data_IF_598130084539
#
_entry.id   IF_598130084539
#
_cell.length_a   1.000
_cell.length_b   1.000
_cell.length_c   1.000
_cell.angle_alpha   90.00
_cell.angle_beta   90.00
_cell.angle_gamma   90.00
#
_symmetry.space_group_name_H-M   'P 1'
#
loop_
_entity.id
_entity.type
_entity.pdbx_description
1 polymer ?
#
# COMPACT_ATOMS: atom_id res chain seq x y z
N UNK A 1 2.94 -4.72 22.30
CA UNK A 1 3.02 -4.70 20.81
C UNK A 1 4.00 -4.74 20.56
N UNK A 2 4.67 -6.02 19.70
CA UNK A 2 5.86 -5.89 18.93
C UNK A 2 6.33 -5.04 18.30
N UNK A 3 7.66 -4.11 18.25
CA UNK A 3 8.43 -3.36 17.59
C UNK A 3 8.44 -3.41 16.19
N UNK A 4 7.04 -3.28 15.44
CA UNK A 4 6.89 -3.45 14.25
C UNK A 4 5.51 -2.70 13.74
N UNK A 5 5.09 -2.61 12.80
CA UNK A 5 3.90 -2.05 11.67
C UNK A 5 2.69 -2.64 12.99
N UNK A 6 2.86 -3.00 13.87
CA UNK A 6 1.72 -3.64 14.49
C UNK A 6 1.32 -2.45 15.52
N UNK A 7 2.22 -1.44 16.17
CA UNK A 7 2.03 0.33 16.35
C UNK A 7 1.05 0.68 15.99
N UNK A 8 1.08 0.59 14.27
CA UNK A 8 -0.02 1.12 13.66
C UNK A 8 -1.58 0.96 13.86
N UNK A 9 -1.85 0.08 14.32
CA UNK A 9 -3.15 -0.52 14.75
C UNK A 9 -3.52 -0.08 16.14
N UNK A 10 -2.41 0.41 16.78
CA UNK A 10 -2.62 1.38 18.75
C UNK A 10 -2.78 3.19 17.92
N UNK A 11 -2.21 3.26 16.81
CA UNK A 11 -2.72 4.21 16.36
C UNK A 11 -3.81 4.31 15.61
N UNK A 12 -4.17 3.68 14.71
CA UNK A 12 -5.91 3.91 14.34
C UNK A 12 -6.85 3.62 15.52
N UNK A 13 -6.89 2.63 16.12
CA UNK A 13 -7.40 2.64 17.29
C UNK A 13 -7.76 3.85 18.34
N UNK A 14 -6.67 4.39 18.16
CA UNK A 14 -6.86 5.70 18.87
C UNK A 14 -7.40 6.94 18.43
N UNK A 15 -6.96 7.00 16.91
CA UNK A 15 -7.99 7.74 16.13
C UNK A 15 -9.19 8.05 16.26
N UNK A 16 -9.60 6.60 16.10
CA UNK A 16 -10.99 6.35 15.60
C UNK A 16 -11.51 6.77 17.54
N UNK A 17 -11.33 6.17 18.45
CA UNK A 17 -11.54 6.40 19.96
C UNK A 17 -11.54 7.97 20.01
N UNK A 18 -10.71 8.86 19.22
CA UNK A 18 -10.55 10.24 19.57
C UNK A 18 -11.77 10.61 18.22
N UNK A 19 -12.04 10.30 17.64
CA UNK A 19 -13.22 10.92 16.35
C UNK A 19 -14.76 10.49 16.80
N UNK A 20 -14.48 9.50 17.92
CA UNK A 20 -16.14 9.15 18.42
C UNK A 20 -15.77 9.80 19.43
N UNK A 21 -15.28 10.70 20.23
CA UNK A 21 -15.70 11.47 21.71
C UNK A 21 -15.25 10.24 23.22
N UNK A 22 -14.54 8.82 22.08
CA UNK A 22 -14.24 7.71 23.48
C UNK A 22 -13.06 8.14 24.32
N UNK A 23 -12.45 7.29 24.95
CA UNK A 23 -11.47 7.29 25.95
C UNK A 23 -10.09 6.96 25.15
N UNK A 24 -9.21 8.20 24.44
CA UNK A 24 -8.26 7.65 23.90
C UNK A 24 -6.70 8.55 24.59
N UNK A 25 -5.53 7.98 24.11
CA UNK A 25 -4.45 8.34 24.84
C UNK A 25 -3.59 9.18 23.60
N UNK A 26 -3.68 10.88 23.87
CA UNK A 26 -3.10 11.45 22.33
C UNK A 26 -1.13 11.24 23.01
N UNK A 27 -1.15 10.72 23.95
CA UNK A 27 0.39 10.37 24.77
C UNK A 27 0.94 9.18 23.69
N UNK A 28 0.01 8.62 23.93
CA UNK A 28 0.38 7.21 23.18
C UNK A 28 0.28 7.62 21.62
N UNK A 29 -0.33 7.88 21.37
CA UNK A 29 -0.73 8.44 19.75
C UNK A 29 0.87 8.73 19.01
N UNK A 30 1.49 9.98 19.85
CA UNK A 30 2.45 10.56 19.58
C UNK A 30 3.78 10.18 19.85
N UNK A 31 3.95 9.49 20.56
CA UNK A 31 5.25 8.27 20.99
C UNK A 31 5.12 7.34 19.98
N UNK A 32 3.69 6.89 19.08
CA UNK A 32 4.18 5.13 18.69
C UNK A 32 3.97 5.97 16.99
N UNK A 33 3.51 7.42 16.57
CA UNK A 33 3.99 8.23 15.93
C UNK A 33 5.35 8.29 15.28
N UNK A 34 6.35 9.24 16.35
CA UNK A 34 7.90 9.42 16.57
C UNK A 34 8.22 8.33 15.98
N UNK A 35 8.36 6.92 16.98
CA UNK A 35 8.61 5.79 16.80
C UNK A 35 8.39 4.74 15.58
N UNK A 36 7.40 5.22 14.65
CA UNK A 36 6.76 4.38 13.46
C UNK A 36 8.43 5.10 12.70
N UNK A 37 8.13 6.34 12.76
CA UNK A 37 9.12 7.42 11.93
C UNK A 37 10.77 6.80 11.72
N UNK A 38 11.36 6.14 13.31
CA UNK A 38 12.34 5.69 12.92
C UNK A 38 12.26 4.62 12.40
N UNK A 39 11.46 4.07 11.77
CA UNK A 39 11.52 3.06 10.58
C UNK A 39 11.66 3.20 9.20
N UNK A 40 11.58 4.73 9.17
CA UNK A 40 11.85 5.12 7.45
C UNK A 40 12.95 4.98 7.12
N UNK A 41 13.50 5.03 5.99
CA UNK A 41 15.18 4.76 5.69
C UNK A 41 15.75 5.23 4.56
N UNK A 42 14.54 6.28 3.93
CA UNK A 42 14.94 7.11 2.67
C UNK A 42 14.27 6.65 1.25
N UNK A 43 14.37 7.67 0.39
CA UNK A 43 13.30 7.65 -0.80
C UNK A 43 12.13 6.54 -1.02
N UNK A 44 10.91 7.25 0.09
CA UNK A 44 10.34 6.65 0.28
C UNK A 44 9.88 5.10 0.32
N UNK A 45 11.24 4.48 1.06
CA UNK A 45 11.23 3.38 1.47
C UNK A 45 11.09 3.47 3.60
N UNK A 46 10.78 2.41 4.15
CA UNK A 46 10.70 1.59 5.33
C UNK A 46 10.59 0.55 5.57
N UNK A 47 11.37 0.10 6.87
CA UNK A 47 11.42 -0.76 7.20
C UNK A 47 9.98 -1.74 7.93
N UNK A 48 9.52 -2.99 8.20
CA UNK A 48 8.60 -3.37 9.07
C UNK A 48 9.10 -3.21 10.67
N UNK A 49 9.92 -2.55 11.08
CA UNK A 49 10.92 -2.31 12.41
C UNK A 49 11.70 -1.32 12.60
N UNK A 50 12.59 -1.63 13.64
CA UNK A 50 14.02 -0.80 13.71
C UNK A 50 15.33 -0.96 12.85
N UNK A 51 16.06 -0.57 12.91
CA UNK A 51 17.36 -0.55 12.48
C UNK A 51 17.80 -1.63 12.41
N UNK A 52 18.54 -2.44 11.17
CA UNK A 52 19.09 -3.67 11.16
C UNK A 52 18.01 -4.76 10.70
N UNK A 53 16.34 -4.39 10.84
CA UNK A 53 15.57 -5.47 9.70
C UNK A 53 15.40 -4.83 8.87
N UNK A 54 15.74 -5.66 8.12
CA UNK A 54 15.01 -5.08 6.68
C UNK A 54 14.31 -5.86 6.03
N UNK A 55 13.01 -5.27 5.85
CA UNK A 55 11.89 -5.93 4.94
C UNK A 55 11.08 -4.85 4.43
N UNK A 56 11.74 -4.53 3.01
CA UNK A 56 10.99 -3.42 2.10
C UNK A 56 9.92 -4.04 0.97
N UNK A 57 9.28 -4.87 1.45
CA UNK A 57 8.66 -5.48 0.55
C UNK A 57 7.53 -5.16 0.53
N UNK A 58 6.42 -5.71 -0.31
CA UNK A 58 4.92 -5.50 -0.71
C UNK A 58 4.18 -4.85 0.56
N UNK A 59 4.73 -5.84 1.81
CA UNK A 59 4.27 -5.36 2.56
C UNK A 59 4.10 -3.92 3.38
N UNK A 60 5.16 -3.74 3.31
CA UNK A 60 5.81 -2.37 3.92
C UNK A 60 5.04 -1.19 2.72
N UNK A 61 5.09 -1.62 1.44
CA UNK A 61 5.64 -0.55 0.23
C UNK A 61 3.85 -0.28 -0.49
N UNK A 62 3.27 -1.32 -0.34
CA UNK A 62 2.05 -1.29 -0.58
C UNK A 62 0.57 -1.37 0.05
N UNK A 63 0.76 -2.62 0.91
CA UNK A 63 -0.63 -2.81 1.65
C UNK A 63 -0.19 -2.90 3.16
N UNK A 64 0.90 -2.66 4.06
CA UNK A 64 0.67 -1.83 5.14
C UNK A 64 1.50 -0.53 5.47
N UNK A 65 2.55 -0.42 5.52
CA UNK A 65 3.65 0.65 5.91
C UNK A 65 2.66 2.23 4.89
N UNK A 66 2.86 2.17 3.81
CA UNK A 66 2.58 3.37 3.48
C UNK A 66 0.76 3.52 3.01
N UNK A 67 0.63 2.40 2.66
CA UNK A 67 -1.13 2.41 2.91
C UNK A 67 -1.33 3.16 4.36
N UNK A 68 -0.88 2.60 5.93
CA UNK A 68 -1.56 3.47 6.88
C UNK A 68 -0.68 4.54 6.91
N UNK A 69 0.60 4.77 6.83
CA UNK A 69 0.38 6.48 6.32
C UNK A 69 -0.21 7.26 5.40
N UNK A 70 -0.43 6.51 4.57
CA UNK A 70 -1.50 7.43 3.57
C UNK A 70 -2.78 8.06 4.20
N UNK A 71 -3.48 6.35 4.87
CA UNK A 71 -4.75 6.85 5.27
C UNK A 71 -4.51 7.65 6.79
N UNK A 72 -3.24 7.88 7.53
CA UNK A 72 -2.86 8.52 8.51
C UNK A 72 -3.17 9.92 8.16
N UNK A 73 -2.47 10.13 6.78
CA UNK A 73 -2.09 11.48 6.34
C UNK A 73 -3.82 11.95 6.26
N UNK A 74 -4.80 11.69 6.07
CA UNK A 74 -6.14 11.92 6.01
C UNK A 74 -6.82 12.05 6.67
N UNK A 75 -6.77 11.30 7.81
CA UNK A 75 -7.77 11.19 8.89
C UNK A 75 -7.21 12.15 10.10
N UNK A 76 -5.85 12.82 10.18
CA UNK A 76 -4.77 13.34 11.10
C UNK A 76 -4.49 14.60 10.45
N UNK A 77 -4.89 14.51 9.11
CA UNK A 77 -4.42 16.52 8.03
C UNK A 77 -4.35 17.49 9.38
N UNK A 78 -5.98 17.35 10.31
CA UNK A 78 -6.18 18.77 10.86
C UNK A 78 -5.30 18.73 11.97
N UNK A 79 -4.79 17.18 12.80
CA UNK A 79 -4.44 17.31 14.07
C UNK A 79 -2.83 17.46 14.00
N UNK A 80 -2.36 16.53 13.11
CA UNK A 80 -0.82 16.70 12.63
C UNK A 80 -0.82 16.86 11.19
N UNK A 81 -0.95 18.46 10.72
CA UNK A 81 -0.84 18.86 9.42
C UNK A 81 0.80 18.37 8.62
N UNK A 82 1.93 18.29 9.97
CA UNK A 82 3.33 18.12 9.74
C UNK A 82 3.86 17.11 9.04
N UNK A 83 2.72 15.77 9.95
CA UNK A 83 3.48 14.74 9.53
C UNK A 83 2.75 14.13 8.10
N UNK A 84 1.21 14.57 8.52
CA UNK A 84 0.41 14.26 7.22
C UNK A 84 1.36 14.92 5.72
N UNK A 85 1.76 16.19 5.85
CA UNK A 85 2.72 16.53 4.26
C UNK A 85 4.25 15.48 4.03
N UNK A 86 4.60 15.17 5.47
CA UNK A 86 5.95 14.23 4.88
C UNK A 86 5.89 12.68 4.88
N UNK A 87 4.57 12.18 5.04
CA UNK A 87 3.79 10.98 4.80
C UNK A 87 3.19 10.69 2.80
N UNK A 88 2.37 11.58 2.73
CA UNK A 88 1.93 11.98 1.15
C UNK A 88 3.75 12.44 0.63
N UNK A 89 4.25 12.93 1.18
CA UNK A 89 5.71 13.21 0.15
C UNK A 89 6.87 12.13 -0.38
N UNK A 90 6.45 11.25 0.83
CA UNK A 90 7.18 9.59 0.84
C UNK A 90 6.60 9.07 -0.02
N UNK A 91 5.21 9.12 0.11
CA UNK A 91 4.53 8.33 -1.14
C UNK A 91 4.85 8.86 -2.29
N UNK A 92 4.85 10.38 -2.55
CA UNK A 92 5.33 10.77 -3.82
C UNK A 92 6.78 10.52 -4.54
N UNK A 93 7.52 10.37 -3.70
CA UNK A 93 8.92 9.51 -3.82
C UNK A 93 9.08 8.13 -4.24
N UNK A 94 7.72 7.41 -3.65
CA UNK A 94 7.95 5.76 -3.16
C UNK A 94 6.98 5.25 -5.08
N UNK A 95 6.11 6.28 -5.46
CA UNK A 95 5.40 5.91 -6.48
C UNK A 95 6.23 6.00 -7.86
N UNK A 96 7.51 6.93 -7.67
CA UNK A 96 8.60 6.63 -9.10
C UNK A 96 9.18 5.61 -8.85
N UNK A 97 9.31 4.54 -7.53
CA UNK A 97 9.64 3.39 -7.61
C UNK A 97 8.86 2.02 -8.14
N UNK A 98 7.76 2.86 -7.25
CA UNK A 98 6.69 1.52 -7.36
C UNK A 98 6.39 1.12 -8.70
N UNK A 99 5.83 2.10 -9.53
CA UNK A 99 5.54 2.16 -11.11
C UNK A 99 6.41 1.19 -11.56
N UNK A 100 7.50 0.74 -11.59
CA UNK A 100 8.16 0.05 -12.45
C UNK A 100 7.93 -1.36 -11.77
N UNK A 101 7.21 -1.83 -10.96
CA UNK A 101 6.99 -3.00 -10.56
C UNK A 101 5.71 -3.62 -10.87
N UNK A 102 5.11 -2.72 -11.72
CA UNK A 102 3.70 -3.50 -12.59
C UNK A 102 4.21 -3.32 -14.06
N UNK A 103 3.98 -4.49 -15.08
CA UNK A 103 3.60 -4.09 -16.38
C UNK A 103 2.39 -3.28 -17.15
N UNK A 104 2.29 -3.10 -18.31
CA UNK A 104 1.38 -2.44 -19.02
C UNK A 104 0.20 -3.22 -19.03
N UNK A 105 -0.09 -4.57 -18.76
CA UNK A 105 -1.26 -5.68 -18.51
C UNK A 105 -1.63 -5.32 -17.11
N UNK A 106 -0.63 -4.48 -15.90
CA UNK A 106 -1.45 -4.59 -14.55
C UNK A 106 -0.84 -5.40 -13.99
N UNK A 107 0.00 -6.26 -14.31
CA UNK A 107 0.77 -7.70 -13.41
C UNK A 107 1.83 -7.22 -12.87
N UNK A 108 1.49 -7.47 -11.43
CA UNK A 108 2.63 -7.29 -10.69
C UNK A 108 4.02 -8.43 -10.38
N UNK A 109 4.72 -8.01 -10.54
CA UNK A 109 5.97 -8.66 -10.11
C UNK A 109 6.04 -9.56 -8.80
N UNK A 110 5.62 -10.82 -8.01
CA UNK A 110 6.29 -11.21 -6.61
C UNK A 110 7.14 -10.87 -5.72
N UNK A 111 6.57 -10.09 -4.90
CA UNK A 111 7.68 -9.33 -4.38
C UNK A 111 7.69 -9.39 -2.96
N UNK A 112 8.11 -10.08 -1.80
CA UNK A 112 8.15 -10.64 -0.48
C UNK A 112 7.18 -11.09 0.11
N UNK A 113 6.90 -10.82 1.30
CA UNK A 113 5.74 -11.55 1.86
C UNK A 113 4.26 -10.85 1.84
N UNK A 114 3.93 -11.84 1.69
CA UNK A 114 2.11 -11.71 2.31
C UNK A 114 1.96 -11.70 1.13
N UNK A 115 2.52 -12.38 0.05
CA UNK A 115 1.80 -12.93 -1.28
C UNK A 115 0.58 -13.21 -1.30
N UNK A 116 -0.04 -13.88 -0.34
CA UNK A 116 -1.56 -14.49 -0.18
C UNK A 116 -2.54 -13.44 -0.44
N UNK A 117 -1.95 -12.45 0.05
CA UNK A 117 -2.82 -10.76 -0.33
C UNK A 117 -3.21 -10.54 -1.90
N UNK A 118 -2.74 -11.02 -2.83
CA UNK A 118 -2.83 -11.08 -4.46
C UNK A 118 -2.95 -9.52 -4.75
N UNK A 119 -3.89 -8.87 -5.02
CA UNK A 119 -4.29 -7.46 -5.88
C UNK A 119 -4.09 -6.90 -4.73
N UNK A 120 -3.79 -6.87 -2.95
CA UNK A 120 -3.24 -6.27 -2.75
C UNK A 120 -2.36 -4.95 -3.06
N UNK A 121 -1.57 -5.66 -3.73
CA UNK A 121 0.09 -4.78 -4.20
C UNK A 121 -0.40 -3.56 -4.96
N UNK A 122 -1.57 -3.41 -5.18
CA UNK A 122 -2.31 -1.72 -5.92
C UNK A 122 -2.83 -1.22 -5.10
N UNK A 123 -2.87 -1.49 -3.39
CA UNK A 123 -3.66 -1.12 -2.51
C UNK A 123 -2.87 0.63 -2.03
N UNK A 124 -1.52 0.43 -2.60
CA UNK A 124 -0.85 2.01 -2.56
C UNK A 124 -1.65 2.69 -3.75
N UNK A 125 -1.78 2.47 -4.70
CA UNK A 125 -2.16 3.23 -6.19
C UNK A 125 -3.75 4.14 -5.39
N UNK A 126 -4.65 3.04 -4.77
CA UNK A 126 -5.37 3.53 -4.18
C UNK A 126 -5.91 4.28 -2.84
N UNK A 127 -4.78 4.25 -2.05
CA UNK A 127 -4.19 5.30 -0.74
C UNK A 127 -3.91 7.04 -1.66
N UNK A 128 -3.19 6.67 -2.56
CA UNK A 128 -2.87 7.93 -2.71
C UNK A 128 -4.15 9.11 -3.62
N UNK A 129 -4.66 8.25 -3.98
CA UNK A 129 -6.50 8.62 -4.89
C UNK A 129 -7.03 8.79 -3.18
N UNK A 130 -7.52 7.81 -2.01
CA UNK A 130 -8.11 8.22 -0.74
C UNK A 130 -6.97 9.34 0.41
N UNK A 131 -6.05 9.41 0.10
CA UNK A 131 -5.36 10.27 0.64
C UNK A 131 -4.98 12.25 0.14
N UNK A 132 -5.88 12.00 -1.34
CA UNK A 132 -5.82 13.22 -2.42
C UNK A 132 -4.11 13.59 -2.21
N UNK A 133 -3.47 12.49 -2.53
CA UNK A 133 -1.51 12.98 -3.10
C UNK A 133 -1.63 13.72 -4.25
N UNK A 134 -1.28 15.04 -4.31
CA UNK A 134 -0.24 15.18 -5.27
C UNK A 134 0.74 14.63 -6.18
N UNK A 135 0.16 14.01 -7.39
CA UNK A 135 1.41 13.23 -7.86
C UNK A 135 2.71 13.79 -8.70
N UNK A 136 3.91 12.87 -8.54
CA UNK A 136 4.92 13.96 -9.02
C UNK A 136 5.47 12.94 -10.39
N UNK A 137 5.56 14.24 -11.33
CA UNK A 137 5.86 13.84 -12.58
C UNK A 137 6.75 12.94 -12.63
N UNK A 138 6.38 11.97 -14.21
CA UNK A 138 5.46 12.21 -14.76
C UNK A 138 4.38 11.59 -15.02
N UNK A 139 4.46 11.15 -13.37
CA UNK A 139 2.75 10.57 -13.09
C UNK A 139 1.35 10.84 -12.89
N UNK A 140 0.43 10.36 -13.91
CA UNK A 140 -0.95 11.10 -13.86
C UNK A 140 -1.73 10.31 -13.34
N UNK A 141 -3.04 10.90 -13.57
CA UNK A 141 -4.13 9.91 -12.21
C UNK A 141 -4.36 8.94 -13.76
N UNK A 142 -4.72 8.94 -14.90
CA UNK A 142 -4.95 8.21 -15.75
C UNK A 142 -4.11 7.23 -15.42
N UNK A 143 -3.06 7.02 -15.21
CA UNK A 143 -1.65 5.73 -15.16
C UNK A 143 -1.72 5.14 -13.86
N UNK A 144 -2.43 5.85 -13.03
CA UNK A 144 -2.91 5.32 -11.60
C UNK A 144 -4.03 4.88 -11.68
N UNK A 145 -5.31 5.29 -12.11
CA UNK A 145 -6.34 4.14 -12.53
C UNK A 145 -6.02 2.97 -13.08
N UNK A 146 -5.43 3.17 -14.36
CA UNK A 146 -4.61 2.59 -15.19
C UNK A 146 -3.89 1.18 -14.68
N UNK A 147 -3.20 1.16 -13.56
CA UNK A 147 -2.57 0.30 -12.61
C UNK A 147 -3.23 -0.55 -12.08
N UNK A 148 -4.12 0.49 -11.22
CA UNK A 148 -5.26 -0.57 -10.22
C UNK A 148 -6.00 -1.20 -11.39
N UNK A 149 -6.37 -1.13 -12.09
CA UNK A 149 -7.98 -1.40 -13.03
C UNK A 149 -7.38 -3.16 -13.34
N UNK A 150 -5.86 -2.57 -14.71
CA UNK A 150 -5.31 -3.64 -15.33
C UNK A 150 -5.34 -4.44 -13.91
N UNK A 151 -4.85 -4.51 -13.00
CA UNK A 151 -4.16 -5.46 -11.97
C UNK A 151 -5.46 -6.15 -11.36
N UNK A 152 -6.54 -5.59 -11.38
CA UNK A 152 -7.56 -6.78 -10.72
C UNK A 152 -8.54 -7.28 -11.89
N UNK A 153 -8.32 -6.47 -13.04
CA UNK A 153 -8.80 -7.31 -14.36
C UNK A 153 -7.74 -8.99 -14.62
N UNK A 154 -6.70 -8.28 -14.52
CA UNK A 154 -5.78 -9.26 -14.45
C UNK A 154 -6.04 -10.71 -13.58
N UNK A 155 -6.30 -10.45 -12.23
CA UNK A 155 -6.75 -11.05 -11.27
C UNK A 155 -7.79 -11.53 -11.48
N UNK A 156 -8.91 -11.14 -11.72
CA UNK A 156 -10.12 -11.90 -12.59
C UNK A 156 -10.23 -12.79 -13.25
N UNK A 157 -9.31 -13.13 -14.10
CA UNK A 157 -8.59 -14.04 -14.89
C UNK A 157 -8.12 -15.66 -14.34
N UNK A 158 -7.24 -15.19 -12.69
CA UNK A 158 -6.83 -16.39 -11.86
C UNK A 158 -8.16 -17.20 -11.25
N UNK A 159 -8.77 -17.84 -12.06
CA UNK A 159 -9.67 -18.78 -11.60
C UNK A 159 -9.28 -19.29 -10.83
N UNK A 160 -8.65 -20.06 -10.51
CA UNK A 160 -7.84 -21.55 -9.31
C UNK A 160 -7.68 -20.82 -7.80
N UNK A 161 -7.76 -19.26 -8.35
CA UNK A 161 -7.18 -18.91 -6.67
C UNK A 161 -8.96 -18.56 -5.70
N UNK A 162 -9.86 -19.11 -6.22
CA UNK A 162 -11.09 -19.51 -5.36
C UNK A 162 -11.19 -21.02 -5.11
N UNK A 163 -11.67 -21.19 -3.83
CA UNK A 163 -11.89 -21.97 -3.65
C UNK A 163 -13.72 -22.44 -4.16
N UNK A 164 -14.23 -23.90 -4.00
CA UNK A 164 -15.38 -23.97 -4.16
C UNK A 164 -16.60 -23.15 -3.47
N UNK A 165 -16.22 -22.91 -2.10
CA UNK A 165 -17.66 -21.75 -2.21
C UNK A 165 -17.59 -20.50 -2.31
N UNK A 166 -16.80 -20.11 -3.52
CA UNK A 166 -16.45 -18.70 -3.72
C UNK A 166 -15.43 -17.87 -2.61
N UNK A 167 -14.37 -18.17 -2.17
CA UNK A 167 -13.77 -17.45 -1.15
C UNK A 167 -12.53 -17.39 -2.03
N UNK A 168 -11.65 -17.03 -1.17
CA UNK A 168 -10.02 -16.36 -1.81
C UNK A 168 -9.38 -17.67 -0.67
N UNK A 169 -8.56 -18.70 -1.67
CA UNK A 169 -7.73 -19.70 -1.30
C UNK A 169 -6.48 -19.40 -0.67
N UNK A 170 -6.29 -19.82 0.32
CA UNK A 170 -4.58 -19.47 0.60
C UNK A 170 -3.81 -20.13 -0.38
N UNK A 171 -2.94 -19.26 -1.02
CA UNK A 171 -2.07 -19.18 -2.26
C UNK A 171 -1.88 -17.95 -2.96
N UNK A 172 -1.25 -18.19 -4.22
CA UNK A 172 -1.54 -17.13 -5.28
C UNK A 172 -2.44 -17.11 -6.42
N UNK A 173 -2.16 -17.30 -7.43
CA UNK A 173 -2.77 -17.57 -8.55
C UNK A 173 -3.70 -18.86 -8.96
N UNK A 174 -3.17 -19.96 -7.65
CA UNK A 174 -3.78 -20.79 -6.90
C UNK A 174 -3.76 -21.23 -5.90
N UNK A 175 -4.50 -22.64 -5.31
CA UNK A 175 -4.07 -22.70 -3.94
C UNK A 175 -3.18 -23.22 -3.72
N UNK A 176 -1.75 -22.72 -2.71
CA UNK A 176 -0.55 -23.41 -1.86
C UNK A 176 -0.15 -22.67 -0.92
N UNK A 177 -0.19 -24.02 0.13
CA UNK A 177 -0.15 -24.06 1.31
C UNK A 177 1.62 -23.66 1.68
N UNK A 178 2.19 -24.00 0.66
CA UNK A 178 3.97 -23.61 1.04
C UNK A 178 4.16 -22.23 0.70
N UNK A 179 3.02 -21.25 -0.06
CA UNK A 179 3.07 -19.52 0.51
C UNK A 179 2.56 -19.15 1.62
N UNK A 180 2.43 -20.17 2.21
CA UNK A 180 1.95 -19.45 3.84
C UNK A 180 2.74 -19.06 4.53
N UNK A 181 2.71 -18.46 5.68
CA UNK A 181 3.63 -17.86 6.65
C UNK A 181 2.80 -18.30 7.93
N UNK A 182 3.42 -18.11 9.00
CA UNK A 182 2.79 -18.40 10.17
C UNK A 182 2.17 -17.81 11.01
N UNK A 183 1.87 -16.47 10.38
CA UNK A 183 0.27 -15.51 10.58
C UNK A 183 -0.86 -15.91 9.86
N UNK A 184 -1.18 -16.50 8.79
CA UNK A 184 -1.65 -16.40 8.06
C UNK A 184 -2.82 -17.55 8.30
N UNK A 185 -4.35 -16.97 7.87
CA UNK A 185 -5.25 -18.06 8.45
C UNK A 185 -6.34 -17.85 7.32
N UNK A 186 -7.59 -18.74 7.18
CA UNK A 186 -8.38 -18.26 6.32
C UNK A 186 -8.93 -16.91 5.87
N UNK A 187 -8.83 -16.02 6.66
CA UNK A 187 -9.32 -14.48 6.43
C UNK A 187 -8.41 -13.42 5.87
N UNK A 188 -7.06 -14.46 6.07
CA UNK A 188 -5.72 -13.55 5.59
C UNK A 188 -5.57 -13.52 4.24
N UNK A 189 -6.16 -14.12 2.85
CA UNK A 189 -6.58 -13.39 1.53
C UNK A 189 -7.33 -12.19 1.79
N UNK A 190 -8.12 -12.18 2.35
CA UNK A 190 -8.80 -10.79 2.13
C UNK A 190 -8.52 -9.63 2.47
N UNK A 191 -6.86 -9.33 3.04
CA UNK A 191 -6.48 -7.98 2.81
C UNK A 191 -6.45 -7.57 0.89
N UNK A 192 -6.29 -8.69 0.36
CA UNK A 192 -6.88 -8.28 -1.09
C UNK A 192 -7.71 -7.09 -1.08
N UNK A 193 -8.87 -7.21 -0.34
CA UNK A 193 -9.64 -5.50 -0.54
C UNK A 193 -9.27 -4.35 -0.10
N UNK A 194 -8.13 -3.86 0.62
CA UNK A 194 -7.36 -2.92 0.59
C UNK A 194 -6.98 -2.28 -0.45
N UNK A 195 -7.42 -3.10 -1.96
CA UNK A 195 -7.34 -2.25 -3.57
C UNK A 195 -8.26 -1.71 -3.92
N UNK A 196 -9.49 -2.15 -2.87
CA UNK A 196 -11.05 -1.25 -3.41
C UNK A 196 -10.98 0.02 -2.68
N UNK A 197 -9.54 0.58 -1.51
CA UNK A 197 -9.69 1.98 -0.72
C UNK A 197 -10.29 3.06 -1.94
N UNK A 198 -10.15 2.91 -3.14
CA UNK A 198 -10.94 4.23 -3.64
C UNK A 198 -11.69 4.61 -4.33
N UNK A 199 -12.98 3.58 -3.89
CA UNK A 199 -14.01 3.33 -3.76
C UNK A 199 -14.74 4.42 -3.00
N UNK A 200 -13.97 4.92 -1.87
CA UNK A 200 -13.97 5.65 -0.74
C UNK A 200 -13.70 7.43 -1.36
N UNK A 201 -13.02 7.27 -2.30
CA UNK A 201 -13.49 8.96 -3.29
C UNK A 201 -14.73 9.38 -4.02
N UNK A 202 -14.83 10.38 -3.86
CA UNK A 202 -15.84 10.86 -4.80
C UNK A 202 -15.98 10.57 -6.40
N UNK A 203 -17.19 10.62 -7.06
CA UNK A 203 -17.12 10.52 -8.29
C UNK A 203 -16.41 11.07 -9.22
N UNK A 204 -16.61 12.29 -8.47
CA UNK A 204 -15.31 13.71 -9.45
C UNK A 204 -14.14 13.50 -9.25
N UNK A 205 -13.29 12.65 -8.29
CA UNK A 205 -12.09 12.92 -8.08
C UNK A 205 -11.16 12.20 -9.68
N UNK A 206 -10.17 13.00 -9.29
CA UNK A 206 -9.78 12.77 -10.91
C UNK A 206 -8.90 11.63 -10.96
N UNK A 207 -8.54 10.35 -9.95
CA UNK A 207 -8.75 8.97 -10.22
C UNK A 207 -9.99 8.68 -11.25
N UNK A 208 -11.13 8.75 -10.75
CA UNK A 208 -12.23 8.27 -11.48
C UNK A 208 -12.54 8.92 -12.84
N UNK A 209 -12.55 10.30 -13.24
CA UNK A 209 -12.96 11.07 -14.35
C UNK A 209 -11.19 10.71 -15.68
N UNK A 210 -9.99 10.90 -15.02
CA UNK A 210 -9.56 10.21 -15.92
C UNK A 210 -9.59 9.54 -16.85
N UNK A 211 -9.48 9.27 -17.98
CA UNK A 211 -9.06 8.43 -18.64
C UNK A 211 -7.76 7.65 -18.23
N UNK A 212 -8.40 6.00 -18.70
CA UNK A 212 -6.56 5.33 -18.23
C UNK A 212 -5.72 5.27 -19.44
N UNK A 213 -4.67 5.02 -18.28
CA UNK A 213 -3.34 5.45 -19.69
C UNK A 213 -2.56 4.62 -19.13
N UNK A 214 -1.79 4.22 -20.09
CA UNK A 214 -0.44 3.16 -20.03
C UNK A 214 1.06 4.08 -19.51
N UNK A 215 1.57 3.56 -18.38
CA UNK A 215 2.61 4.30 -17.81
C UNK A 215 4.18 3.99 -19.11
N UNK A 216 3.96 3.01 -20.06
CA UNK A 216 4.93 2.73 -21.41
C UNK A 216 5.33 4.11 -21.57
N UNK A 217 6.65 4.77 -21.87
CA UNK A 217 7.47 5.20 -22.62
C UNK A 217 7.33 7.02 -21.67
N UNK A 218 6.67 6.70 -20.23
CA UNK A 218 6.78 8.27 -19.42
C UNK A 218 8.16 8.05 -18.47
N UNK A 219 8.45 6.72 -18.05
CA UNK A 219 9.27 6.29 -17.01
C UNK A 219 10.64 5.65 -17.46
N UNK A 220 11.56 5.73 -17.28
CA UNK A 220 13.31 5.26 -17.70
C UNK A 220 12.81 3.39 -17.89
N UNK A 221 13.34 2.85 -19.09
CA UNK A 221 13.37 0.98 -19.32
C UNK A 221 13.81 0.00 -18.45
N UNK A 222 14.69 0.78 -17.69
CA UNK A 222 15.74 0.20 -16.39
C UNK A 222 15.72 1.57 -14.81
N UNK A 223 15.53 0.76 -14.39
CA UNK A 223 15.75 1.25 -12.81
C UNK A 223 16.28 0.50 -11.61
N UNK A 224 17.30 1.27 -11.12
CA UNK A 224 17.91 1.37 -10.24
C UNK A 224 16.95 1.18 -8.47
N UNK A 225 16.56 0.66 -7.84
CA UNK A 225 15.62 0.76 -6.61
C UNK A 225 16.72 0.11 -5.81
N UNK A 226 17.22 1.18 -4.74
CA UNK A 226 19.08 0.67 -4.43
C UNK A 226 18.01 0.29 -2.94
N UNK A 227 17.07 1.00 -2.36
CA UNK A 227 16.57 0.27 -0.73
C UNK A 227 16.44 -0.87 -0.42
N UNK A 228 15.15 -1.39 -1.83
CA UNK A 228 15.11 -2.90 -1.59
C UNK A 228 16.03 -3.78 -2.42
N UNK A 229 17.08 -3.34 -2.53
CA UNK A 229 17.96 -4.00 -3.95
C UNK A 229 17.93 -4.36 -4.97
N UNK A 230 16.83 -3.70 -5.89
CA UNK A 230 16.60 -4.31 -6.93
C UNK A 230 17.13 -3.41 -8.30
N UNK A 231 16.89 -3.90 -9.54
CA UNK A 231 17.00 -3.47 -10.81
C UNK A 231 15.75 -3.96 -11.56
N UNK A 232 15.01 -3.41 -12.14
CA UNK A 232 13.32 -2.90 -12.49
C UNK A 232 14.03 -3.08 -14.28
N UNK A 233 13.19 -3.53 -14.89
CA UNK A 233 13.13 -3.39 -16.34
C UNK A 233 11.66 -4.17 -16.83
#
# INVERSE_FOLDING_TARGET
MPNTNWLWFRVFANLGLKKVGGQYSQDRLTKDIEHLNTFYRGAGWSNDGPEGIHQMDYYSSSFAIHFLQLIYSKLAATDDPAMAAEFKERARVAALDLVHYFDDEGRAIPFGRSMIYRFAVVSFWAALAYADVELPEPLTWGMVKGMVLRNLRWWQTQTDMWTSSGTLSIGYSYPNMYMAENYNSPGSPYWACLAFLCLAVPEQHPFWISPEQSTTGFFPSIKPVEYPGHILR
#
